data_IF_964650312299
#
_entry.id   IF_964650312299
#
_cell.length_a   1.000
_cell.length_b   1.000
_cell.length_c   1.000
_cell.angle_alpha   90.00
_cell.angle_beta   90.00
_cell.angle_gamma   90.00
#
_symmetry.space_group_name_H-M   'P 1'
#
loop_
_entity.id
_entity.type
_entity.pdbx_description
1 polymer ?
#
# COMPACT_ATOMS: atom_id res chain seq x y z
N UNK A 1 -29.38 -22.78 -1.19
CA UNK A 1 -28.31 -21.58 -1.57
C UNK A 1 -27.08 -22.28 -2.44
N UNK A 2 -27.00 -21.51 -3.66
CA UNK A 2 -25.98 -21.64 -4.55
C UNK A 2 -25.31 -20.56 -4.62
N UNK A 3 -24.16 -20.66 -4.59
CA UNK A 3 -22.82 -19.62 -4.55
C UNK A 3 -22.18 -19.40 -5.40
N UNK A 4 -22.05 -18.56 -6.56
CA UNK A 4 -21.07 -18.85 -7.91
C UNK A 4 -20.04 -17.89 -7.73
N UNK A 5 -19.12 -18.32 -7.92
CA UNK A 5 -17.29 -17.92 -7.68
C UNK A 5 -17.13 -17.51 -9.35
N UNK A 6 -16.77 -16.48 -10.06
CA UNK A 6 -16.31 -15.90 -10.89
C UNK A 6 -15.26 -16.62 -11.59
N UNK A 7 -14.14 -16.75 -12.74
CA UNK A 7 -12.97 -17.40 -12.72
C UNK A 7 -12.25 -16.22 -12.44
N UNK A 8 -12.72 -14.72 -12.66
CA UNK A 8 -12.15 -13.53 -12.46
C UNK A 8 -11.95 -12.92 -11.20
N UNK A 9 -11.38 -13.01 -9.73
CA UNK A 9 -11.90 -12.17 -8.64
C UNK A 9 -10.57 -12.18 -7.75
N UNK A 10 -10.26 -10.83 -7.27
CA UNK A 10 -9.48 -10.30 -6.19
C UNK A 10 -8.80 -9.48 -6.93
N UNK A 11 -7.22 -9.45 -6.82
CA UNK A 11 -6.39 -8.00 -6.88
C UNK A 11 -6.13 -8.08 -8.69
N UNK A 12 -6.12 -7.07 -9.17
CA UNK A 12 -5.82 -6.82 -10.56
C UNK A 12 -4.08 -6.74 -10.10
N UNK A 13 -3.67 -6.64 -11.75
CA UNK A 13 -1.95 -7.15 -11.59
C UNK A 13 -1.10 -4.88 -10.98
N UNK A 14 -1.69 -4.15 -10.89
CA UNK A 14 -1.65 -3.04 -10.35
C UNK A 14 -1.59 -3.54 -8.95
N UNK A 15 -2.69 -3.51 -8.38
CA UNK A 15 -2.50 -4.05 -6.55
C UNK A 15 -1.57 -5.05 -6.12
N UNK A 16 -1.06 -6.17 -6.74
CA UNK A 16 -0.23 -7.21 -6.75
C UNK A 16 1.03 -6.54 -6.72
N UNK A 17 0.94 -5.71 -8.06
CA UNK A 17 2.39 -4.57 -7.85
C UNK A 17 2.77 -4.19 -7.30
N UNK A 18 1.84 -3.28 -6.65
CA UNK A 18 2.02 -2.18 -5.46
C UNK A 18 2.59 -2.77 -4.16
N UNK A 19 1.73 -3.95 -4.02
CA UNK A 19 1.94 -4.87 -2.42
C UNK A 19 3.62 -5.51 -2.49
N UNK A 20 3.89 -5.82 -3.81
CA UNK A 20 5.37 -6.52 -3.64
C UNK A 20 6.27 -5.49 -4.17
N UNK A 21 6.15 -4.60 -4.48
CA UNK A 21 7.20 -3.15 -4.40
C UNK A 21 7.27 -2.91 -2.53
N UNK A 22 6.36 -2.80 -1.99
CA UNK A 22 5.90 -2.40 -0.88
C UNK A 22 6.91 -3.07 0.50
N UNK A 23 6.72 -4.31 0.27
CA UNK A 23 6.54 -5.98 0.89
C UNK A 23 8.41 -5.84 0.77
N UNK A 24 8.55 -5.53 -0.58
CA UNK A 24 10.37 -5.58 -1.00
C UNK A 24 10.92 -4.65 -0.30
N UNK A 25 10.47 -3.72 -0.03
CA UNK A 25 11.13 -2.87 0.43
C UNK A 25 11.24 -2.56 2.53
N UNK A 26 10.32 -3.38 2.75
CA UNK A 26 10.46 -3.69 4.10
C UNK A 26 11.81 -4.33 4.85
N UNK A 27 12.05 -5.15 3.54
CA UNK A 27 13.87 -6.13 4.22
C UNK A 27 14.61 -5.08 3.71
N UNK A 28 14.84 -3.99 3.33
CA UNK A 28 15.91 -2.88 3.30
C UNK A 28 16.39 -2.40 4.80
N UNK A 29 15.81 -2.28 5.82
CA UNK A 29 15.89 -2.09 7.38
C UNK A 29 15.63 -0.17 7.06
N UNK A 30 14.76 0.17 6.85
CA UNK A 30 14.00 1.60 7.18
C UNK A 30 12.76 1.82 7.18
N UNK A 31 12.41 2.91 7.79
CA UNK A 31 10.87 3.38 7.84
C UNK A 31 10.64 3.46 6.46
N UNK A 32 9.19 2.91 6.35
CA UNK A 32 8.36 3.21 4.87
C UNK A 32 7.19 3.90 5.63
N UNK A 33 6.98 4.77 4.30
CA UNK A 33 5.73 5.42 4.40
C UNK A 33 4.92 5.27 2.79
N UNK A 34 3.47 5.28 2.90
CA UNK A 34 2.59 5.22 2.01
C UNK A 34 2.23 6.84 2.31
N UNK A 35 2.46 7.68 1.08
CA UNK A 35 1.41 8.97 0.95
C UNK A 35 -0.38 9.01 0.79
N UNK A 36 -0.70 8.43 1.70
CA UNK A 36 -2.12 7.94 2.05
C UNK A 36 -2.30 6.35 1.67
N UNK A 37 -3.30 5.60 1.68
CA UNK A 37 -3.78 4.44 1.59
C UNK A 37 -3.06 3.78 0.27
N UNK A 38 -2.39 2.39 0.51
CA UNK A 38 -1.79 2.01 -0.83
C UNK A 38 -2.40 1.88 -1.64
N UNK A 39 -3.87 1.01 -1.58
CA UNK A 39 -4.91 1.01 -2.05
C UNK A 39 -6.19 1.03 -0.75
N UNK A 40 -7.46 1.33 -1.21
CA UNK A 40 -8.71 0.89 -0.85
C UNK A 40 -9.12 -0.28 -0.52
N UNK A 41 -8.20 -0.95 0.30
CA UNK A 41 -9.07 -2.18 1.32
C UNK A 41 -7.73 -1.92 2.69
N UNK A 42 -8.99 -1.82 3.67
CA UNK A 42 -8.58 -1.76 4.97
C UNK A 42 -7.86 -2.30 5.57
N UNK A 43 -8.35 -4.04 5.39
CA UNK A 43 -7.75 -5.17 5.82
C UNK A 43 -6.12 -5.24 5.64
N UNK A 44 -6.03 -4.67 4.35
CA UNK A 44 -4.70 -4.85 3.22
C UNK A 44 -3.53 -3.68 4.07
N UNK A 45 -4.22 -2.48 4.17
CA UNK A 45 -4.32 -1.10 5.53
C UNK A 45 -3.21 -1.53 6.25
N UNK A 46 -3.86 -2.06 7.27
CA UNK A 46 -4.09 -2.64 8.52
C UNK A 46 -3.03 -3.62 8.57
N UNK A 47 -2.43 -4.75 7.45
CA UNK A 47 -1.68 -5.62 7.27
C UNK A 47 -0.53 -4.56 7.00
N UNK A 48 0.02 -3.86 6.80
CA UNK A 48 0.87 -2.70 6.44
C UNK A 48 1.34 -2.37 7.66
N UNK A 49 0.17 -1.46 8.35
CA UNK A 49 0.83 -0.74 9.55
C UNK A 49 1.68 -2.16 10.74
N UNK A 50 0.66 -2.73 11.07
CA UNK A 50 1.28 -4.37 11.27
C UNK A 50 3.09 -5.01 11.03
N UNK A 51 3.32 -4.22 9.82
CA UNK A 51 4.42 -4.55 9.33
C UNK A 51 5.50 -3.24 9.12
N UNK A 52 4.87 -2.83 9.70
CA UNK A 52 5.30 -1.18 10.24
C UNK A 52 5.87 -0.39 9.12
N UNK A 53 4.61 -0.31 8.33
CA UNK A 53 4.51 0.74 6.91
C UNK A 53 3.35 1.72 7.69
N UNK A 54 3.56 3.03 7.61
CA UNK A 54 2.87 3.61 8.21
C UNK A 54 2.29 4.78 7.04
N UNK A 55 0.65 4.85 7.23
CA UNK A 55 0.27 6.07 5.84
C UNK A 55 0.00 6.93 6.89
N UNK A 56 0.91 8.09 5.90
CA UNK A 56 0.74 9.81 6.01
C UNK A 56 -0.01 10.50 5.08
N UNK A 57 -0.68 11.59 5.55
CA UNK A 57 -1.46 12.55 4.28
C UNK A 57 -0.61 13.42 4.37
N UNK A 58 0.41 13.84 4.51
CA UNK A 58 1.67 15.24 4.17
C UNK A 58 3.08 14.54 4.80
N UNK A 59 3.76 15.17 3.79
CA UNK A 59 4.94 14.97 3.60
C UNK A 59 5.96 15.49 4.86
N UNK A 60 4.89 16.69 5.84
CA UNK A 60 5.76 17.07 7.10
C UNK A 60 5.56 16.20 7.99
N UNK A 61 4.86 14.97 8.27
CA UNK A 61 4.77 13.92 9.17
C UNK A 61 5.66 13.61 9.05
N UNK A 62 7.18 13.57 8.29
CA UNK A 62 8.16 12.46 8.45
C UNK A 62 9.76 13.30 7.96
N UNK A 63 10.31 13.06 8.36
CA UNK A 63 12.02 13.49 8.69
C UNK A 63 12.98 12.68 7.11
N UNK A 64 12.75 11.29 7.39
CA UNK A 64 13.79 10.28 6.87
C UNK A 64 12.69 9.23 6.26
N UNK A 65 13.09 8.31 5.08
CA UNK A 65 12.44 6.95 5.23
C UNK A 65 12.35 7.04 3.68
N UNK A 66 11.91 5.60 3.32
CA UNK A 66 11.44 5.72 1.56
C UNK A 66 10.03 6.05 1.89
N UNK A 67 9.54 6.73 1.03
CA UNK A 67 8.30 7.26 0.69
C UNK A 67 7.83 6.57 -0.39
N UNK A 68 6.41 5.59 -0.45
CA UNK A 68 5.76 4.79 -1.55
C UNK A 68 4.66 5.83 -1.90
N UNK A 69 4.32 6.17 -3.58
CA UNK A 69 3.41 6.74 -3.76
C UNK A 69 2.63 5.28 -4.42
N UNK A 70 1.26 6.28 -3.81
CA UNK A 70 -0.21 5.15 -3.91
C UNK A 70 -0.61 4.63 -5.19
N UNK A 71 -1.26 3.81 -5.43
CA UNK A 71 -0.92 2.91 -6.80
C UNK A 71 -2.08 4.14 -7.99
N UNK A 72 -3.12 5.14 -7.32
CA UNK A 72 -3.91 6.10 -7.72
C UNK A 72 -2.74 7.29 -8.09
N UNK A 73 -1.54 7.49 -8.00
CA UNK A 73 -1.34 8.36 -8.59
C UNK A 73 -1.32 9.01 -6.69
N UNK A 74 -0.69 10.40 -7.28
CA UNK A 74 -0.62 11.99 -6.22
C UNK A 74 -0.62 12.93 -7.58
N UNK A 75 -1.20 14.49 -6.80
CA UNK A 75 -0.99 15.62 -7.68
C UNK A 75 0.33 15.92 -7.33
N UNK A 76 0.93 16.74 -8.56
CA UNK A 76 2.06 18.06 -8.76
C UNK A 76 2.05 18.84 -8.25
N UNK A 77 0.73 19.69 -7.87
CA UNK A 77 0.23 21.46 -7.16
C UNK A 77 1.33 21.14 -6.04
#
# INVERSE_FOLDING_TARGET
MQVFLPQEIGFCFGVKRALKLVLNEIKRNGRIYTLGDLIHNSQVVEDLERKGIESIENLSQIKEGTLVIRSHGVDLS
#
